data_IF_909156518747
#
_entry.id   IF_909156518747
#
_cell.length_a   1.000
_cell.length_b   1.000
_cell.length_c   1.000
_cell.angle_alpha   90.00
_cell.angle_beta   90.00
_cell.angle_gamma   90.00
#
_symmetry.space_group_name_H-M   'P 1'
#
loop_
_entity.id
_entity.type
_entity.pdbx_description
1 polymer ?
#
# COMPACT_ATOMS: atom_id res chain seq x y z
N UNK A 1 -17.43 15.32 9.79
CA UNK A 1 -17.21 14.41 8.78
C UNK A 1 -15.83 13.74 9.17
N UNK A 2 -16.16 12.12 9.40
CA UNK A 2 -14.86 11.46 9.27
C UNK A 2 -14.76 11.23 7.92
N UNK A 3 -13.55 11.29 7.30
CA UNK A 3 -13.12 11.41 6.07
C UNK A 3 -12.75 9.40 5.84
N UNK A 4 -13.34 8.54 6.49
CA UNK A 4 -12.95 7.37 6.26
C UNK A 4 -14.20 6.38 6.30
N UNK A 5 -15.24 7.01 7.07
CA UNK A 5 -17.03 6.23 6.98
C UNK A 5 -17.84 6.90 6.35
N UNK A 6 -17.81 8.13 5.63
CA UNK A 6 -18.49 9.10 5.02
C UNK A 6 -19.66 9.83 5.81
N UNK A 7 -19.53 9.03 7.22
CA UNK A 7 -20.77 9.21 8.25
C UNK A 7 -20.80 10.45 8.38
N UNK A 8 -21.38 11.35 8.88
CA UNK A 8 -21.95 12.83 9.89
C UNK A 8 -21.52 12.76 10.95
N UNK A 9 -21.06 13.95 11.91
CA UNK A 9 -20.53 13.66 13.41
C UNK A 9 -21.78 12.68 14.21
N UNK A 10 -22.95 13.13 13.90
CA UNK A 10 -24.04 12.25 14.43
C UNK A 10 -24.29 10.73 14.68
N UNK A 11 -23.80 10.27 13.44
CA UNK A 11 -23.61 9.05 13.11
C UNK A 11 -22.67 8.13 13.48
N UNK A 12 -21.86 8.53 14.07
CA UNK A 12 -20.06 7.93 14.83
C UNK A 12 -20.61 7.21 15.51
N UNK A 13 -20.08 5.94 15.71
CA UNK A 13 -20.60 4.88 16.81
C UNK A 13 -19.06 4.90 17.88
N UNK A 14 -19.15 4.31 18.80
CA UNK A 14 -17.36 3.91 19.89
C UNK A 14 -16.96 3.03 18.38
N UNK A 15 -17.99 1.74 18.01
CA UNK A 15 -16.85 0.96 16.99
C UNK A 15 -16.31 1.43 15.89
N UNK A 16 -16.70 2.11 14.93
CA UNK A 16 -16.42 3.53 14.13
C UNK A 16 -15.10 3.93 14.40
N UNK A 17 -15.01 4.96 15.71
CA UNK A 17 -13.78 4.71 16.35
C UNK A 17 -12.93 3.90 16.64
N UNK A 18 -13.37 2.54 17.46
CA UNK A 18 -12.57 1.38 17.36
C UNK A 18 -12.03 0.96 15.84
N UNK A 19 -12.96 0.62 14.99
CA UNK A 19 -12.08 0.38 13.29
C UNK A 19 -11.02 1.81 13.06
N UNK A 20 -11.38 2.98 13.31
CA UNK A 20 -10.25 3.76 13.28
C UNK A 20 -9.24 3.61 14.06
N UNK A 21 -8.90 3.61 15.18
CA UNK A 21 -7.89 3.36 15.98
C UNK A 21 -6.77 2.21 15.26
N UNK A 22 -7.85 0.87 15.30
CA UNK A 22 -7.07 -0.25 14.54
C UNK A 22 -6.56 -0.16 13.16
N UNK A 23 -6.82 0.67 12.79
CA UNK A 23 -7.02 0.62 11.04
C UNK A 23 -5.63 1.99 11.36
N UNK A 24 -5.57 2.93 12.13
CA UNK A 24 -4.33 3.88 11.93
C UNK A 24 -3.47 2.80 12.51
N UNK A 25 -3.39 2.01 13.61
CA UNK A 25 -2.34 1.53 14.40
C UNK A 25 -1.86 0.59 13.32
N UNK A 26 -2.71 -0.18 12.58
CA UNK A 26 -2.03 -1.34 11.59
C UNK A 26 -1.85 -0.32 10.47
N UNK A 27 -2.06 0.88 10.35
CA UNK A 27 -1.22 1.76 8.96
C UNK A 27 -0.36 2.61 10.10
N UNK A 28 0.29 2.21 10.84
CA UNK A 28 1.17 3.14 11.83
C UNK A 28 1.12 5.32 11.83
N UNK A 29 0.21 5.19 11.29
CA UNK A 29 -0.55 6.87 11.44
C UNK A 29 -0.82 6.74 12.74
N UNK A 30 -0.37 8.16 13.50
CA UNK A 30 -1.06 8.42 14.35
C UNK A 30 -2.65 9.15 14.38
N UNK A 31 -3.53 8.39 15.27
CA UNK A 31 -4.18 9.15 15.95
C UNK A 31 -3.89 9.76 17.57
N UNK A 32 -3.33 11.03 17.41
CA UNK A 32 -3.44 11.77 18.76
C UNK A 32 -4.71 12.27 19.41
N UNK A 33 -4.93 11.76 20.04
CA UNK A 33 -6.40 12.46 20.93
C UNK A 33 -7.59 11.55 20.32
N UNK A 34 -7.33 10.44 19.75
CA UNK A 34 -8.90 9.67 19.83
C UNK A 34 -9.89 9.06 21.01
N UNK A 35 -8.87 8.71 22.01
CA UNK A 35 -9.12 9.26 23.30
C UNK A 35 -10.08 10.03 23.86
N UNK A 36 -9.66 11.15 23.43
CA UNK A 36 -10.16 12.64 24.09
C UNK A 36 -11.22 12.86 23.42
N UNK A 37 -11.50 12.26 21.97
CA UNK A 37 -12.77 12.47 21.01
C UNK A 37 -13.35 11.73 21.35
N UNK A 38 -13.27 10.35 22.13
CA UNK A 38 -14.06 9.55 22.29
C UNK A 38 -15.00 9.56 23.29
N UNK A 39 -14.23 10.46 24.71
CA UNK A 39 -14.76 10.96 25.90
C UNK A 39 -15.67 11.77 25.60
N UNK A 40 -15.32 13.57 24.72
CA UNK A 40 -16.10 14.62 23.92
C UNK A 40 -17.60 13.78 23.44
N UNK A 41 -17.36 12.94 22.53
CA UNK A 41 -18.74 12.66 21.69
C UNK A 41 -19.58 12.02 22.64
N UNK A 42 -19.01 11.08 23.70
CA UNK A 42 -19.85 10.73 24.34
C UNK A 42 -20.27 11.10 25.61
N UNK A 43 -19.32 12.81 26.16
CA UNK A 43 -20.93 13.92 26.87
C UNK A 43 -21.36 14.48 25.97
N UNK A 44 -21.73 14.56 24.73
CA UNK A 44 -22.22 15.09 23.87
C UNK A 44 -23.52 14.01 23.46
N UNK A 45 -23.58 12.78 23.67
CA UNK A 45 -24.54 11.40 23.62
C UNK A 45 -24.38 11.33 22.49
N UNK A 46 -23.48 11.33 21.34
CA UNK A 46 -23.29 10.72 19.90
C UNK A 46 -23.06 9.45 20.09
N UNK A 47 -22.02 9.25 21.09
CA UNK A 47 -21.76 7.53 21.04
C UNK A 47 -21.68 6.81 22.53
N UNK A 48 -22.25 5.66 22.28
CA UNK A 48 -22.52 5.19 23.85
C UNK A 48 -21.55 5.05 24.77
N UNK A 49 -21.62 4.63 26.19
CA UNK A 49 -21.45 4.34 27.38
C UNK A 49 -20.12 3.29 26.82
N UNK A 50 -19.93 2.48 25.61
CA UNK A 50 -19.14 1.23 25.75
C UNK A 50 -17.39 1.61 25.87
N UNK A 51 -16.56 1.01 26.45
CA UNK A 51 -15.47 1.17 27.23
C UNK A 51 -13.99 1.38 25.65
N UNK A 52 -13.80 2.34 25.99
CA UNK A 52 -12.65 2.87 24.84
C UNK A 52 -11.48 2.89 25.22
N UNK A 53 -10.71 2.58 25.00
CA UNK A 53 -8.88 1.67 25.54
C UNK A 53 -8.53 3.25 25.47
N UNK A 54 -7.70 3.56 26.99
CA UNK A 54 -6.70 4.73 26.82
C UNK A 54 -5.88 4.83 26.33
N UNK A 55 -5.01 3.48 26.13
CA UNK A 55 -4.10 3.71 25.18
C UNK A 55 -4.05 3.86 23.35
N UNK A 56 -5.81 3.78 23.21
CA UNK A 56 -6.30 4.31 21.64
C UNK A 56 -5.77 6.07 21.10
N UNK A 57 -4.57 5.23 20.54
CA UNK A 57 -3.73 6.61 20.19
C UNK A 57 -2.38 7.03 21.05
N UNK A 58 -2.24 6.10 21.97
CA UNK A 58 -1.07 6.51 22.74
C UNK A 58 0.31 6.47 21.65
N UNK A 59 0.96 7.70 21.56
CA UNK A 59 2.27 7.79 20.86
C UNK A 59 3.07 6.48 20.74
N UNK A 60 3.45 5.81 20.66
CA UNK A 60 4.53 5.37 20.30
C UNK A 60 5.33 6.57 19.69
N UNK A 61 6.52 6.95 20.08
CA UNK A 61 7.26 7.96 19.19
C UNK A 61 7.55 7.42 17.40
N UNK A 62 8.82 8.20 17.24
CA UNK A 62 9.26 7.78 15.48
C UNK A 62 9.85 6.62 15.70
N UNK A 63 9.37 5.84 14.49
CA UNK A 63 9.73 4.52 14.93
C UNK A 63 10.44 4.02 13.69
N UNK A 64 11.77 2.99 14.14
CA UNK A 64 12.99 2.91 13.52
C UNK A 64 12.51 1.99 12.35
N UNK A 65 13.42 2.08 11.18
CA UNK A 65 12.66 1.23 10.16
C UNK A 65 12.79 -0.08 10.59
N UNK A 66 13.54 -0.67 11.37
CA UNK A 66 13.22 -1.83 11.40
C UNK A 66 12.07 -2.12 12.48
N UNK A 67 11.48 -1.15 13.43
CA UNK A 67 10.30 -1.34 14.27
C UNK A 67 9.12 -1.71 13.12
N UNK A 68 9.36 -0.27 12.30
CA UNK A 68 7.99 -0.14 11.51
C UNK A 68 8.03 -1.75 10.80
N UNK A 69 8.98 -2.24 10.23
CA UNK A 69 8.84 -3.79 9.13
C UNK A 69 8.80 -4.58 10.40
N UNK A 70 9.08 -4.85 11.54
CA UNK A 70 8.75 -5.77 12.57
C UNK A 70 7.25 -5.93 13.11
N UNK A 71 7.03 -4.57 13.45
CA UNK A 71 5.57 -4.80 13.99
C UNK A 71 4.56 -5.41 12.82
N UNK A 72 5.22 -5.31 11.73
CA UNK A 72 3.80 -6.18 10.69
C UNK A 72 4.07 -8.04 10.99
N UNK A 73 4.79 -8.31 11.17
CA UNK A 73 5.03 -9.97 11.54
C UNK A 73 5.65 -10.55 9.71
N UNK A 74 6.33 -10.34 9.10
CA UNK A 74 6.54 -10.86 8.02
C UNK A 74 7.38 -11.73 8.62
N UNK A 75 6.50 -12.69 7.59
CA UNK A 75 6.91 -14.36 7.97
C UNK A 75 8.07 -15.04 7.49
N UNK A 76 8.30 -14.63 6.13
CA UNK A 76 9.61 -14.23 5.08
C UNK A 76 10.85 -13.79 6.06
N UNK A 77 11.80 -14.41 6.41
CA UNK A 77 12.95 -13.55 7.01
C UNK A 77 13.89 -13.09 5.99
N UNK A 78 14.03 -13.21 4.88
CA UNK A 78 14.32 -12.91 3.83
C UNK A 78 13.70 -11.48 3.13
N UNK A 79 12.84 -11.80 2.88
CA UNK A 79 11.79 -10.48 2.77
C UNK A 79 11.39 -9.21 3.39
N UNK A 80 11.59 -10.07 5.04
CA UNK A 80 11.43 -9.16 6.08
C UNK A 80 13.07 -7.88 5.76
N UNK A 81 14.19 -8.81 5.62
CA UNK A 81 15.59 -8.00 5.47
C UNK A 81 15.24 -6.86 4.21
N UNK A 82 14.91 -7.80 3.19
CA UNK A 82 14.76 -6.92 2.08
C UNK A 82 13.90 -5.35 2.24
N UNK A 83 13.11 -5.68 2.68
CA UNK A 83 12.42 -4.36 2.88
C UNK A 83 12.87 -3.40 3.96
N UNK A 84 13.58 -4.29 4.79
CA UNK A 84 14.57 -3.34 6.08
C UNK A 84 15.55 -2.48 5.01
N UNK A 85 15.88 -2.82 4.16
CA UNK A 85 17.33 -2.38 3.23
C UNK A 85 16.70 -1.28 2.32
N UNK A 86 15.93 -2.19 1.67
CA UNK A 86 14.66 -0.88 1.13
C UNK A 86 14.31 0.30 1.40
N UNK A 87 13.67 0.33 2.48
CA UNK A 87 13.25 1.46 2.97
C UNK A 87 14.60 2.35 3.97
N UNK A 88 15.83 1.59 3.77
CA UNK A 88 17.15 2.52 4.44
C UNK A 88 17.46 3.31 3.19
N UNK A 89 17.86 2.45 2.12
CA UNK A 89 18.19 3.05 1.61
C UNK A 89 17.57 4.28 0.49
N UNK A 90 16.42 3.96 0.99
CA UNK A 90 15.13 5.26 0.56
C UNK A 90 15.19 6.44 1.55
N UNK A 91 15.44 5.81 2.97
CA UNK A 91 15.74 7.04 4.00
C UNK A 91 16.05 8.50 3.52
N UNK A 92 17.47 8.34 2.93
CA UNK A 92 17.86 9.98 2.46
C UNK A 92 16.74 10.51 1.69
N UNK A 93 16.69 11.27 2.16
CA UNK A 93 15.32 12.57 1.07
C UNK A 93 14.39 12.35 1.38
N UNK A 94 13.40 11.32 2.12
CA UNK A 94 12.39 10.91 2.28
C UNK A 94 12.04 11.98 4.27
N UNK A 95 10.71 12.75 4.16
CA UNK A 95 10.41 12.87 5.57
C UNK A 95 9.92 11.62 6.36
N UNK A 96 9.50 11.41 7.14
CA UNK A 96 8.90 10.57 8.33
C UNK A 96 7.73 9.92 8.01
N UNK A 97 6.85 10.69 7.61
CA UNK A 97 5.53 10.46 6.52
C UNK A 97 5.32 9.80 5.68
N UNK A 98 6.25 10.52 5.10
CA UNK A 98 6.44 9.74 3.59
C UNK A 98 7.00 8.25 3.29
N UNK A 99 8.16 8.26 4.17
CA UNK A 99 8.71 6.86 5.04
C UNK A 99 7.68 5.51 5.60
N UNK A 100 6.79 6.37 6.16
CA UNK A 100 5.58 5.49 7.18
C UNK A 100 4.86 4.68 5.58
N UNK A 101 4.43 6.11 4.78
CA UNK A 101 3.48 5.86 3.80
C UNK A 101 3.87 4.51 2.82
N UNK A 102 5.63 4.92 2.45
CA UNK A 102 6.38 3.31 1.56
C UNK A 102 6.11 2.35 2.98
N UNK A 103 6.20 1.99 3.35
CA UNK A 103 6.24 1.14 4.74
C UNK A 103 5.18 0.40 4.90
N UNK A 104 4.00 1.00 4.47
CA UNK A 104 2.65 1.04 4.51
C UNK A 104 2.66 -0.15 3.35
N UNK A 105 2.25 1.09 2.54
CA UNK A 105 2.24 0.63 0.85
C UNK A 105 3.22 -0.81 0.33
N UNK A 106 4.76 -1.21 0.86
CA UNK A 106 4.94 -2.24 0.27
C UNK A 106 4.91 -3.36 1.72
N UNK A 107 5.51 -3.48 2.70
CA UNK A 107 5.20 -4.79 3.52
C UNK A 107 3.90 -4.42 4.11
N UNK A 108 2.79 -3.88 4.14
CA UNK A 108 1.59 -4.56 4.90
C UNK A 108 0.53 -4.42 3.37
N UNK A 109 0.23 -3.64 2.76
CA UNK A 109 -0.60 -3.78 1.49
C UNK A 109 -0.43 -4.59 0.55
N UNK A 110 1.01 -4.92 0.30
CA UNK A 110 1.34 -5.54 -0.61
C UNK A 110 2.12 -7.10 0.06
N UNK A 111 2.94 -6.72 0.82
CA UNK A 111 3.46 -8.20 1.14
C UNK A 111 2.74 -8.94 1.73
N UNK A 112 2.26 -8.32 2.62
CA UNK A 112 1.33 -9.16 4.28
C UNK A 112 -0.01 -9.45 3.47
N UNK A 113 -0.29 -8.77 2.56
CA UNK A 113 -1.52 -9.47 1.54
C UNK A 113 -1.51 -10.91 1.46
N UNK A 114 -0.22 -10.55 0.78
CA UNK A 114 0.52 -12.01 -0.47
C UNK A 114 0.50 -13.12 0.66
N UNK A 115 1.44 -12.83 2.10
CA UNK A 115 1.15 -14.03 2.74
C UNK A 115 0.02 -14.19 3.18
N UNK A 116 -1.21 -13.54 3.76
CA UNK A 116 -2.02 -13.83 3.91
C UNK A 116 -3.03 -14.88 3.23
N UNK A 117 -2.91 -14.25 1.86
CA UNK A 117 -3.47 -15.34 0.95
C UNK A 117 -2.52 -16.13 0.29
N UNK A 118 -1.43 -16.66 0.17
CA UNK A 118 -0.62 -17.50 -0.43
C UNK A 118 0.20 -17.86 0.96
N UNK A 119 -0.08 -18.33 1.81
CA UNK A 119 0.95 -18.83 3.12
C UNK A 119 2.37 -19.57 2.74
N UNK A 120 3.79 -19.27 3.41
CA UNK A 120 4.99 -19.80 2.25
C UNK A 120 5.04 -18.96 1.24
N UNK A 121 4.84 -18.02 0.51
CA UNK A 121 5.35 -17.16 -0.25
C UNK A 121 6.60 -16.82 0.09
N UNK A 122 7.33 -16.58 -0.73
CA UNK A 122 9.04 -16.13 0.19
C UNK A 122 9.69 -15.69 -1.09
N UNK A 123 9.16 -15.33 -2.29
CA UNK A 123 9.52 -14.72 -3.77
C UNK A 123 8.94 -13.58 -4.31
N UNK A 124 9.56 -12.44 -5.06
CA UNK A 124 8.94 -11.45 -5.46
C UNK A 124 8.86 -11.55 -6.43
N UNK A 125 8.94 -12.78 -7.26
CA UNK A 125 8.54 -13.56 -8.43
C UNK A 125 7.07 -14.02 -8.56
N UNK A 126 6.10 -13.43 -8.84
CA UNK A 126 4.63 -13.89 -8.69
C UNK A 126 4.23 -14.22 -9.67
N UNK A 127 3.72 -15.15 -9.02
CA UNK A 127 2.62 -15.91 -10.43
C UNK A 127 1.96 -14.87 -11.08
N UNK A 128 1.07 -14.85 -12.25
CA UNK A 128 0.19 -14.02 -12.67
C UNK A 128 -1.10 -13.94 -12.06
N UNK A 129 -2.07 -15.12 -11.87
CA UNK A 129 -3.17 -15.12 -11.23
C UNK A 129 -2.94 -14.92 -9.44
N UNK A 130 -1.85 -15.02 -9.03
CA UNK A 130 -1.40 -14.41 -7.33
C UNK A 130 -1.38 -12.56 -7.70
N UNK A 131 -0.64 -12.27 -8.66
CA UNK A 131 -0.55 -11.10 -8.82
C UNK A 131 -1.78 -10.29 -9.22
N UNK A 132 -2.85 -10.96 -10.24
CA UNK A 132 -4.38 -10.05 -10.45
C UNK A 132 -5.05 -10.45 -9.46
N UNK A 133 -4.72 -11.56 -8.90
CA UNK A 133 -5.98 -11.15 -7.22
C UNK A 133 -5.52 -10.31 -6.73
N UNK A 134 -4.00 -9.86 -5.78
CA UNK A 134 -3.36 -9.13 -5.34
C UNK A 134 -4.28 -8.04 -5.71
N UNK A 135 -3.86 -7.60 -7.10
CA UNK A 135 -4.20 -6.13 -7.36
C UNK A 135 -6.21 -5.92 -7.24
N UNK A 136 -6.95 -7.15 -7.36
CA UNK A 136 -8.24 -7.09 -7.17
C UNK A 136 -8.37 -6.82 -5.85
N UNK A 137 -8.14 -7.39 -5.23
CA UNK A 137 -8.34 -7.42 -3.80
C UNK A 137 -8.11 -5.54 -3.48
N UNK A 138 -6.39 -5.04 -3.70
CA UNK A 138 -6.40 -3.53 -3.50
C UNK A 138 -7.13 -2.68 -3.60
N UNK A 139 -8.00 -2.77 -4.82
CA UNK A 139 -9.27 -1.93 -5.32
C UNK A 139 -10.53 -1.68 -4.31
N UNK A 140 -10.14 -3.08 -3.20
CA UNK A 140 -11.76 -3.16 -2.31
C UNK A 140 -11.29 -2.65 -0.91
N UNK A 141 -11.65 -1.41 -0.06
CA UNK A 141 -11.72 -1.15 1.63
C UNK A 141 -11.98 -2.60 1.73
N UNK A 142 -11.98 -3.00 2.88
CA UNK A 142 -12.59 -3.14 3.84
C UNK A 142 -13.97 -3.38 4.42
N UNK A 143 -14.21 -2.60 4.19
CA UNK A 143 -15.49 -1.59 4.56
C UNK A 143 -16.35 -1.90 2.57
N UNK A 144 -16.24 -3.30 1.99
CA UNK A 144 -16.63 -2.84 0.68
C UNK A 144 -16.34 -1.52 -0.19
N UNK A 145 -16.11 -0.82 0.11
CA UNK A 145 -16.01 0.69 -0.56
C UNK A 145 -14.73 0.70 -1.47
N UNK A 146 -14.65 1.21 -3.22
CA UNK A 146 -13.78 1.73 -4.22
C UNK A 146 -12.88 2.34 -3.23
N UNK A 147 -11.29 1.81 -3.03
CA UNK A 147 -10.05 2.66 -2.67
C UNK A 147 -9.86 3.62 -3.77
N UNK A 148 -9.54 5.03 -3.37
CA UNK A 148 -9.56 6.02 -4.15
C UNK A 148 -8.18 6.57 -4.80
N UNK A 149 -6.98 6.20 -3.58
CA UNK A 149 -5.61 6.08 -3.15
C UNK A 149 -5.27 5.00 -3.79
N UNK A 150 -5.76 4.25 -4.94
CA UNK A 150 -4.94 2.91 -5.25
C UNK A 150 -3.87 2.99 -6.45
N UNK A 151 -3.95 4.17 -7.28
CA UNK A 151 -2.73 4.35 -7.99
C UNK A 151 -1.56 4.71 -7.70
N UNK A 152 -1.43 5.89 -6.23
CA UNK A 152 -0.30 5.57 -5.52
C UNK A 152 0.24 4.08 -4.89
N UNK A 153 -0.27 3.42 -4.30
CA UNK A 153 0.09 2.05 -3.99
C UNK A 153 0.66 1.19 -4.96
N UNK A 154 0.16 1.39 -6.37
CA UNK A 154 0.49 0.60 -7.63
C UNK A 154 1.72 1.06 -8.10
N UNK A 155 1.88 2.70 -8.09
CA UNK A 155 3.49 3.29 -8.60
C UNK A 155 4.38 2.50 -7.52
N UNK A 156 4.26 2.99 -5.96
CA UNK A 156 4.87 2.65 -5.47
C UNK A 156 5.68 0.90 -5.27
N UNK A 157 4.63 0.20 -5.47
CA UNK A 157 5.01 -1.51 -5.96
C UNK A 157 6.00 -1.65 -7.14
N UNK A 158 5.43 -0.70 -8.44
CA UNK A 158 6.21 -0.77 -9.28
C UNK A 158 7.57 -0.24 -9.29
N UNK A 159 7.48 0.68 -8.96
CA UNK A 159 9.13 1.05 -8.54
C UNK A 159 9.60 0.53 -7.50
N UNK A 160 9.16 -0.02 -6.92
CA UNK A 160 10.08 -1.14 -5.78
C UNK A 160 10.63 -1.67 -6.61
N UNK A 161 9.39 -2.87 -7.29
CA UNK A 161 10.44 -4.02 -8.74
C UNK A 161 11.33 -2.86 -9.33
N UNK A 162 11.43 -1.88 -10.06
CA UNK A 162 12.23 -1.35 -10.91
C UNK A 162 13.73 -1.42 -10.31
N UNK A 163 13.58 -0.33 -8.90
CA UNK A 163 14.49 -0.55 -7.91
C UNK A 163 15.54 -1.88 -7.38
N UNK A 164 14.91 -3.12 -7.04
CA UNK A 164 15.42 -4.37 -6.97
C UNK A 164 15.72 -4.99 -8.57
N UNK A 165 15.43 -4.67 -9.43
CA UNK A 165 15.66 -5.19 -10.65
C UNK A 165 16.91 -4.54 -11.13
N UNK A 166 17.50 -3.08 -10.68
CA UNK A 166 18.22 -2.39 -10.97
C UNK A 166 19.44 -2.84 -10.17
N UNK A 167 18.77 -2.98 -8.48
CA UNK A 167 20.04 -3.49 -8.01
C UNK A 167 20.75 -5.16 -8.08
N UNK A 168 19.94 -5.76 -8.90
CA UNK A 168 20.44 -6.90 -8.78
C UNK A 168 21.29 -6.62 -10.52
N UNK A 169 21.20 -5.91 -11.02
CA UNK A 169 22.68 -5.88 -12.65
C UNK A 169 23.54 -4.87 -11.75
N UNK A 170 23.38 -4.38 -10.21
CA UNK A 170 24.52 -3.48 -9.90
C UNK A 170 25.35 -4.51 -8.99
N UNK A 171 24.69 -5.37 -8.23
CA UNK A 171 25.65 -6.16 -7.57
C UNK A 171 25.22 -7.86 -8.16
N UNK A 172 26.23 -8.40 -9.45
CA UNK A 172 26.35 -9.64 -9.50
C UNK A 172 26.70 -10.81 -9.12
N UNK A 173 26.77 -11.41 -7.93
CA UNK A 173 27.16 -12.39 -7.02
C UNK A 173 26.25 -12.75 -5.87
N UNK A 174 27.13 -14.06 -5.37
CA UNK A 174 26.91 -14.74 -4.33
C UNK A 174 26.91 -13.81 -2.94
N UNK A 175 27.36 -12.89 -2.85
CA UNK A 175 27.44 -11.38 -1.25
C UNK A 175 26.16 -10.06 -2.18
N UNK A 176 26.14 -10.64 -3.45
CA UNK A 176 24.88 -9.45 -3.41
C UNK A 176 23.90 -9.50 -2.52
N UNK A 177 23.59 -8.13 -1.75
CA UNK A 177 22.51 -8.07 -0.95
C UNK A 177 20.46 -7.87 -1.18
N UNK A 178 20.85 -8.42 -2.34
CA UNK A 178 19.75 -8.97 -3.02
C UNK A 178 19.51 -10.32 -3.16
N UNK A 179 18.35 -10.76 -2.36
CA UNK A 179 17.91 -12.44 -2.15
C UNK A 179 18.31 -12.86 -3.84
N UNK A 180 19.23 -14.11 -3.78
CA UNK A 180 19.35 -14.67 -4.69
C UNK A 180 18.05 -15.56 -5.96
N UNK A 181 16.52 -15.16 -4.87
CA UNK A 181 15.73 -16.39 -5.34
C UNK A 181 14.66 -14.53 -6.05
N UNK A 182 15.07 -13.28 -5.97
CA UNK A 182 14.80 -12.07 -6.86
C UNK A 182 15.45 -12.09 -8.12
N UNK A 183 15.13 -13.59 -8.78
CA UNK A 183 15.72 -12.85 -10.48
C UNK A 183 14.57 -12.43 -11.09
N UNK A 184 14.89 -11.12 -11.53
CA UNK A 184 13.85 -10.74 -12.40
C UNK A 184 14.27 -11.07 -14.21
N UNK A 185 13.49 -11.69 -14.64
CA UNK A 185 13.13 -12.33 -16.10
C UNK A 185 12.25 -10.55 -16.51
N UNK A 186 13.15 -9.73 -17.32
CA UNK A 186 12.70 -8.67 -17.97
C UNK A 186 12.03 -9.52 -18.98
N UNK A 187 10.37 -9.49 -19.50
CA UNK A 187 9.64 -9.28 -19.94
C UNK A 187 9.14 -8.19 -20.23
N UNK A 188 9.85 -6.97 -20.27
CA UNK A 188 8.48 -5.47 -20.72
C UNK A 188 8.82 -6.15 -21.99
N UNK A 189 7.70 -6.31 -23.04
CA UNK A 189 7.06 -6.62 -24.35
C UNK A 189 6.27 -5.32 -24.37
N UNK A 190 7.57 -4.21 -24.81
CA UNK A 190 7.21 -3.13 -25.56
C UNK A 190 6.30 -4.07 -26.68
N UNK A 191 5.01 -3.88 -26.79
CA UNK A 191 4.33 -3.70 -27.60
C UNK A 191 4.55 -3.26 -28.81
N UNK A 192 4.35 -3.74 -30.31
CA UNK A 192 5.04 -3.35 -31.20
C UNK A 192 3.61 -2.11 -31.48
N UNK A 193 3.97 -1.14 -31.93
CA UNK A 193 3.56 0.16 -32.21
C UNK A 193 2.31 -0.38 -33.45
N UNK A 194 1.09 0.08 -33.14
CA UNK A 194 0.39 -1.08 -34.40
C UNK A 194 -0.21 0.44 -35.25
N UNK A 195 1.13 0.42 -36.95
CA UNK A 195 0.78 1.08 -38.22
C UNK A 195 -0.82 1.42 -38.33
N UNK A 196 -1.35 2.09 -37.84
CA UNK A 196 -2.73 2.59 -38.94
C UNK A 196 -2.32 2.80 -40.34
N UNK A 197 -2.57 1.78 -41.11
CA UNK A 197 -2.74 1.94 -42.28
C UNK A 197 -4.08 2.17 -42.85
N UNK A 198 -4.59 3.17 -43.03
CA UNK A 198 -6.33 4.00 -43.32
C UNK A 198 -6.19 4.43 -44.77
N UNK A 199 -6.27 4.11 -45.75
CA UNK A 199 -6.50 4.48 -47.08
C UNK A 199 -7.79 4.68 -47.57
N UNK A 200 -8.01 5.68 -47.83
CA UNK A 200 -8.17 6.70 -49.39
C UNK A 200 -10.34 5.91 -49.12
N UNK A 201 -11.26 6.58 -48.76
CA UNK A 201 -12.28 6.88 -49.54
C UNK A 201 -12.80 7.97 -49.80
N UNK A 202 -12.82 8.04 -51.57
CA UNK A 202 -13.31 9.33 -52.39
C UNK A 202 -14.71 9.63 -51.85
N UNK A 203 -15.35 10.92 -51.81
CA UNK A 203 -16.75 11.15 -52.39
C UNK A 203 -16.49 12.87 -52.57
N UNK A 204 -16.96 12.43 -54.26
CA UNK A 204 -17.32 13.21 -54.80
C UNK A 204 -18.36 13.49 -55.26
N UNK A 205 -19.57 14.22 -55.27
CA UNK A 205 -19.61 15.49 -55.79
C UNK A 205 -20.32 16.86 -55.05
N UNK A 206 -21.12 17.67 -55.32
CA UNK A 206 -21.13 18.65 -56.07
C UNK A 206 -21.48 19.93 -55.96
N UNK A 207 -21.01 21.16 -56.86
CA UNK A 207 -21.35 21.87 -57.58
C UNK A 207 -21.47 23.26 -56.84
N UNK A 208 -20.77 24.40 -57.31
CA UNK A 208 -21.31 25.99 -57.95
C UNK A 208 -20.54 26.78 -57.97
N UNK A 209 -19.92 27.54 -58.79
CA UNK A 209 -20.60 27.88 -60.10
C UNK A 209 -20.50 27.93 -60.93
#
# INVERSE_FOLDING_TARGET
MLVRNGKTLDEVTTEDLMGYAASTRASGRITAGLYSAHELLRSLGVVDDSPFPRDSGRYVGRQTIEEMVSRRQVASAEMRALFIRYLREREPGLDYSTLMHLENHLVNLFWRDLERHHPGIDSLHLPTDVATEWKARMWVLPNGERRTNITSLFTTVRAFYLDIAQWAIEEPGPGAHTPARVRYRTQISRAPARRRIGGRLESTPARAR
#
